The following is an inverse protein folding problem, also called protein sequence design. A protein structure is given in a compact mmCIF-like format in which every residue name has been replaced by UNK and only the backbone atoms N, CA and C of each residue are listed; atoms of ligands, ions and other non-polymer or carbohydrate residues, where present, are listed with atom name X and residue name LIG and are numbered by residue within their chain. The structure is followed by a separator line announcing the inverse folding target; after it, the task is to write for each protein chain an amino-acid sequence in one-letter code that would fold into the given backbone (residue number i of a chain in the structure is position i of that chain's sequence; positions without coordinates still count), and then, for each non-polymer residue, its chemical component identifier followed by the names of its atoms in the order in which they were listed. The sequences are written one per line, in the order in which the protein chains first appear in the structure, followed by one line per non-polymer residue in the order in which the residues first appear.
data_IF_772514722393
#
_entry.id   IF_772514722393
#
_cell.length_a   1.000
_cell.length_b   1.000
_cell.length_c   1.000
_cell.angle_alpha   90.00
_cell.angle_beta   90.00
_cell.angle_gamma   90.00
#
_symmetry.space_group_name_H-M   'P 1'
#
loop_
_entity.id
_entity.type
_entity.pdbx_description
1 polymer ?
#
# COMPACT_ATOMS: atom_id res chain seq x y z
N UNK A 1 -22.29 -10.47 -1.96
CA UNK A 1 -21.40 -10.26 -1.37
C UNK A 1 -21.68 -9.45 -0.45
N UNK A 2 -21.90 -9.46 1.03
CA UNK A 2 -22.24 -8.04 1.48
C UNK A 2 -21.00 -7.23 2.03
N UNK A 3 -21.05 -6.25 0.93
CA UNK A 3 -19.82 -5.28 1.63
C UNK A 3 -19.20 -5.21 3.06
N UNK A 4 -17.79 -5.12 3.22
CA UNK A 4 -17.41 -4.86 4.70
C UNK A 4 -16.60 -3.30 4.63
N UNK A 5 -16.87 -2.76 5.70
CA UNK A 5 -16.81 -1.44 5.96
C UNK A 5 -15.20 -1.31 6.59
N UNK A 6 -14.68 -0.21 6.39
CA UNK A 6 -13.31 -0.05 6.91
C UNK A 6 -12.97 1.50 6.11
N UNK A 7 -11.20 1.89 6.81
CA UNK A 7 -11.38 2.79 6.46
C UNK A 7 -10.13 3.28 5.67
N UNK A 8 -9.82 3.52 5.18
CA UNK A 8 -8.37 4.40 4.20
C UNK A 8 -7.83 5.00 5.10
N UNK A 9 -6.83 4.66 5.77
CA UNK A 9 -6.63 6.09 6.75
C UNK A 9 -5.36 6.75 5.99
N UNK A 10 -4.20 6.36 5.24
CA UNK A 10 -3.37 6.85 4.23
C UNK A 10 -3.59 6.33 3.29
N UNK A 11 -3.06 7.50 2.16
CA UNK A 11 -2.34 6.97 0.76
C UNK A 11 -0.98 7.52 0.34
N UNK A 12 0.38 6.52 0.40
CA UNK A 12 1.07 7.03 -0.58
C UNK A 12 1.74 6.83 -1.49
N UNK A 13 2.25 8.02 -2.16
CA UNK A 13 2.88 8.14 -3.35
C UNK A 13 3.68 8.81 -3.36
N UNK A 14 5.04 8.27 -3.96
CA UNK A 14 6.24 8.69 -4.50
C UNK A 14 7.07 8.19 -5.27
N UNK A 15 7.81 9.05 -5.95
CA UNK A 15 8.41 8.96 -7.57
C UNK A 15 9.63 8.04 -7.32
N UNK A 16 10.23 8.21 -5.50
CA UNK A 16 11.88 7.59 -5.19
C UNK A 16 11.12 6.58 -4.49
N UNK A 17 12.64 5.20 -4.74
CA UNK A 17 12.93 4.42 -3.66
C UNK A 17 13.65 4.96 -2.60
N UNK A 18 13.33 5.79 -1.34
CA UNK A 18 13.92 6.13 -0.40
C UNK A 18 14.63 5.08 0.52
N UNK A 19 13.97 4.16 0.65
CA UNK A 19 14.79 2.89 1.16
C UNK A 19 15.63 1.78 0.42
N UNK A 20 16.21 2.67 -0.19
CA UNK A 20 17.63 2.16 -0.77
C UNK A 20 19.51 2.38 -0.13
N UNK A 21 20.25 1.57 -0.61
CA UNK A 21 21.58 1.42 0.14
C UNK A 21 21.24 0.59 1.35
N UNK A 22 22.35 1.22 2.80
CA UNK A 22 22.18 0.98 3.87
C UNK A 22 21.19 1.65 4.93
N UNK A 23 20.38 0.95 5.90
CA UNK A 23 19.52 1.59 6.68
C UNK A 23 20.55 2.37 7.65
N UNK A 24 21.39 2.41 8.07
CA UNK A 24 22.38 2.93 8.67
C UNK A 24 22.41 4.34 8.22
N UNK A 25 22.56 4.73 6.94
CA UNK A 25 22.32 5.82 6.10
C UNK A 25 21.58 6.94 6.18
N UNK A 26 20.58 6.08 6.87
CA UNK A 26 19.04 6.74 6.73
C UNK A 26 18.37 7.08 5.33
N UNK A 27 16.96 7.15 4.96
CA UNK A 27 16.19 7.02 4.19
C UNK A 27 16.45 8.31 2.67
N UNK A 28 16.61 7.67 2.13
CA UNK A 28 16.78 9.42 0.86
C UNK A 28 15.31 10.19 1.11
N UNK A 29 15.66 11.55 0.99
CA UNK A 29 14.49 12.50 0.82
C UNK A 29 13.53 12.34 -0.37
N UNK A 30 12.01 12.38 -0.18
CA UNK A 30 11.03 12.01 -1.38
C UNK A 30 11.20 13.79 -2.00
N UNK A 31 10.96 13.82 -3.26
CA UNK A 31 11.10 15.16 -3.68
C UNK A 31 9.94 15.84 -3.19
N UNK A 32 8.84 15.39 -2.98
CA UNK A 32 7.92 16.11 -2.50
C UNK A 32 6.89 15.60 -1.43
N UNK A 33 5.55 16.30 -0.60
CA UNK A 33 5.13 15.13 0.55
C UNK A 33 4.52 13.68 -0.45
N UNK A 34 4.63 12.63 0.81
CA UNK A 34 4.18 11.18 -0.22
C UNK A 34 2.82 10.68 0.18
N UNK A 35 2.50 11.57 1.06
CA UNK A 35 0.72 11.48 1.64
C UNK A 35 -0.16 12.11 0.55
N UNK A 36 -1.27 11.42 0.32
CA UNK A 36 -2.08 11.92 -0.77
C UNK A 36 -3.49 11.51 -0.14
N UNK A 37 -4.59 12.92 -0.12
CA UNK A 37 -6.04 12.83 0.11
C UNK A 37 -6.10 11.80 -0.91
N UNK A 38 -6.34 11.57 -1.92
CA UNK A 38 -6.78 11.18 -3.26
C UNK A 38 -5.65 10.33 -4.46
N UNK A 39 -5.88 9.07 -4.68
CA UNK A 39 -5.16 8.52 -5.64
C UNK A 39 -5.86 8.32 -7.23
N UNK A 40 -5.12 8.31 -7.67
CA UNK A 40 -5.78 7.65 -9.23
C UNK A 40 -4.60 6.78 -9.31
N UNK A 41 -5.98 5.18 -9.87
CA UNK A 41 -5.56 4.39 -10.10
C UNK A 41 -6.09 3.97 -11.79
N UNK A 42 -4.59 2.95 -12.14
CA UNK A 42 -4.50 2.87 -13.90
C UNK A 42 -4.52 1.62 -13.87
N UNK A 43 -5.39 1.12 -14.61
CA UNK A 43 -5.86 -1.03 -15.11
C UNK A 43 -3.94 -1.26 -15.50
N UNK A 44 -3.85 -1.69 -14.70
CA UNK A 44 -2.26 -2.69 -15.22
C UNK A 44 -0.91 -1.80 -14.90
N UNK A 45 -0.96 -0.52 -14.79
CA UNK A 45 0.11 0.41 -14.46
C UNK A 45 0.04 0.67 -13.02
N UNK A 46 -0.62 1.12 -12.16
CA UNK A 46 -0.43 1.31 -10.42
C UNK A 46 -1.36 2.92 -10.13
N UNK A 47 -0.59 3.50 -9.51
CA UNK A 47 -1.03 4.93 -8.64
C UNK A 47 -0.32 5.74 -9.33
N UNK A 48 -1.36 6.27 -10.65
CA UNK A 48 -0.32 7.99 -11.00
C UNK A 48 0.62 8.02 -10.18
N UNK A 49 1.92 8.78 -10.39
CA UNK A 49 3.16 9.77 -9.48
C UNK A 49 3.82 8.92 -8.58
N UNK A 50 3.45 7.15 -8.72
CA UNK A 50 3.72 6.50 -7.52
C UNK A 50 5.68 5.55 -8.54
N UNK A 51 6.46 5.20 -8.09
CA UNK A 51 7.79 5.32 -8.85
C UNK A 51 7.24 3.28 -9.16
N UNK A 52 6.15 3.09 -9.42
CA UNK A 52 5.86 1.39 -9.66
C UNK A 52 5.15 1.68 -10.84
N UNK A 53 4.98 2.90 -11.29
CA UNK A 53 3.55 3.25 -11.94
C UNK A 53 4.49 2.88 -13.54
N UNK A 54 3.48 2.11 -14.21
CA UNK A 54 3.64 1.68 -15.87
C UNK A 54 5.31 1.24 -15.82
N UNK A 55 5.76 0.76 -15.02
CA UNK A 55 6.70 -0.75 -14.79
C UNK A 55 6.29 -1.86 -15.37
N UNK A 56 6.64 -2.33 -16.67
CA UNK A 56 5.93 -3.63 -17.02
C UNK A 56 6.47 -4.90 -16.08
N UNK A 57 7.91 -4.98 -15.36
CA UNK A 57 8.18 -6.00 -14.60
C UNK A 57 7.53 -5.73 -13.24
N UNK A 58 6.65 -4.58 -12.89
CA UNK A 58 5.91 -4.63 -11.59
C UNK A 58 4.69 -4.81 -11.67
N UNK A 59 4.03 -4.99 -13.07
CA UNK A 59 2.80 -5.07 -13.30
C UNK A 59 1.84 -5.78 -12.25
N UNK A 60 2.17 -6.73 -11.74
CA UNK A 60 1.56 -7.64 -10.38
C UNK A 60 2.13 -7.28 -9.49
N UNK A 61 2.75 -6.11 -9.28
CA UNK A 61 3.29 -5.68 -7.78
C UNK A 61 3.20 -4.10 -7.48
N UNK A 62 2.39 -3.33 -8.51
CA UNK A 62 2.06 -2.26 -8.28
C UNK A 62 1.70 -0.99 -7.43
N UNK A 63 0.60 -2.02 -6.77
CA UNK A 63 0.03 -1.33 -5.45
C UNK A 63 -0.12 -2.11 -4.23
N UNK A 64 0.75 -1.70 -3.34
CA UNK A 64 0.75 -2.80 -2.08
C UNK A 64 -0.71 -1.83 -0.92
N UNK A 65 -1.41 -3.31 -0.60
CA UNK A 65 -2.57 -3.12 0.40
C UNK A 65 -1.43 -3.69 1.41
N UNK A 66 -2.03 -2.55 2.57
CA UNK A 66 -1.50 -2.67 3.79
C UNK A 66 -2.56 -2.02 5.35
N UNK A 67 -2.72 -3.21 6.07
CA UNK A 67 -2.97 -3.21 6.97
C UNK A 67 -2.59 -2.71 8.03
N UNK A 68 -3.04 -1.55 8.82
CA UNK A 68 -2.59 -0.26 9.77
C UNK A 68 -2.18 -1.32 10.78
N UNK A 69 -0.97 -1.89 11.25
CA UNK A 69 -0.43 -2.37 12.19
C UNK A 69 1.20 -2.22 12.85
N UNK A 70 1.61 -0.86 12.35
CA UNK A 70 2.78 -0.19 12.48
C UNK A 70 2.16 1.02 14.06
N UNK A 71 3.54 0.85 15.18
CA UNK A 71 3.46 1.61 15.91
C UNK A 71 3.40 2.90 15.94
N UNK A 72 3.23 3.54 14.75
CA UNK A 72 3.42 4.85 14.32
C UNK A 72 2.64 5.82 13.28
N UNK A 73 3.30 6.61 12.80
CA UNK A 73 3.02 6.92 11.22
C UNK A 73 2.82 5.96 10.56
N UNK A 74 1.73 5.06 9.60
CA UNK A 74 1.79 4.26 8.71
C UNK A 74 2.75 4.58 7.74
N UNK A 75 2.56 5.97 6.90
CA UNK A 75 3.13 6.35 5.85
C UNK A 75 4.94 5.77 5.66
N UNK A 76 5.29 5.71 6.74
CA UNK A 76 6.38 5.26 7.10
C UNK A 76 7.08 3.72 6.40
N UNK A 77 6.41 2.81 6.52
CA UNK A 77 6.41 1.39 6.18
C UNK A 77 6.21 1.59 4.48
N UNK A 78 6.28 2.47 3.76
CA UNK A 78 5.97 3.37 2.52
C UNK A 78 4.32 2.47 1.58
N UNK A 79 4.24 1.79 1.98
CA UNK A 79 3.02 0.95 1.53
C UNK A 79 1.72 1.83 0.80
N UNK A 80 1.28 1.79 -0.30
CA UNK A 80 0.59 3.03 -0.89
C UNK A 80 -0.86 2.83 -0.66
N UNK A 81 -1.32 1.76 0.09
CA UNK A 81 -3.11 1.99 0.65
C UNK A 81 -3.09 1.37 1.85
N UNK A 82 -3.53 2.25 3.02
CA UNK A 82 -3.10 1.90 4.26
C UNK A 82 -4.71 1.73 4.70
N UNK A 83 -5.05 0.68 5.33
CA UNK A 83 -6.40 0.24 5.74
C UNK A 83 -6.37 0.33 6.96
N UNK A 84 -7.81 0.65 7.93
CA UNK A 84 -7.75 0.25 9.17
C UNK A 84 -9.22 -0.51 9.26
N UNK A 85 -9.10 -1.64 10.37
CA UNK A 85 -10.63 -2.70 10.20
C UNK A 85 -10.79 -3.35 9.09
N UNK A 86 -9.63 -3.89 8.01
CA UNK A 86 -9.67 -4.96 7.51
C UNK A 86 -8.37 -5.69 7.35
N UNK A 87 -8.30 -7.00 7.51
CA UNK A 87 -6.70 -7.53 7.44
C UNK A 87 -6.53 -7.88 6.37
N UNK A 88 -5.47 -7.07 5.97
CA UNK A 88 -5.14 -7.71 4.34
C UNK A 88 -4.03 -8.81 4.05
N UNK A 89 -3.91 -8.98 5.23
CA UNK A 89 -2.60 -10.42 5.12
C UNK A 89 -3.35 -11.58 5.28
N UNK A 90 -5.01 -11.82 5.23
CA UNK A 90 -5.43 -12.61 5.53
C UNK A 90 -6.13 -12.90 3.58
N UNK A 91 -5.63 -11.90 2.80
CA UNK A 91 -6.18 -12.19 1.45
C UNK A 91 -5.52 -13.01 1.02
N UNK A 92 -5.89 -14.22 0.59
CA UNK A 92 -5.69 -15.23 -0.89
C UNK A 92 -4.95 -14.99 -1.89
N UNK A 93 -3.73 -15.11 -2.01
CA UNK A 93 -2.81 -15.37 -3.56
C UNK A 93 -4.07 -15.52 -4.57
N UNK A 94 -3.94 -14.86 -5.34
CA UNK A 94 -5.11 -14.65 -6.86
C UNK A 94 -6.58 -14.20 -6.60
N UNK A 95 -6.91 -14.00 -5.34
CA UNK A 95 -7.96 -13.39 -5.02
C UNK A 95 -8.67 -12.10 -5.50
N UNK A 96 -9.42 -11.57 -5.46
CA UNK A 96 -9.82 -10.61 -5.73
C UNK A 96 -10.43 -9.56 -4.83
N UNK A 97 -10.09 -8.40 -4.54
CA UNK A 97 -10.43 -7.40 -3.64
C UNK A 97 -11.05 -5.88 -4.15
N UNK A 98 -11.81 -5.79 -3.83
CA UNK A 98 -12.51 -4.47 -4.81
C UNK A 98 -12.76 -3.23 -3.47
N UNK A 99 -12.37 -2.19 -3.54
CA UNK A 99 -12.40 -1.23 -2.93
C UNK A 99 -13.10 0.38 -3.45
N UNK A 100 -13.88 0.66 -2.76
CA UNK A 100 -15.29 1.86 -2.91
C UNK A 100 -15.17 2.95 -1.88
N UNK A 101 -14.52 4.17 -2.35
CA UNK A 101 -14.41 5.10 -1.60
C UNK A 101 -15.08 6.10 -1.78
N UNK A 102 -16.46 5.95 -2.81
CA UNK A 102 -17.31 6.58 -2.98
C UNK A 102 -17.42 7.38 -4.49
N UNK A 103 -16.39 6.94 -4.99
CA UNK A 103 -15.77 7.11 -6.60
C UNK A 103 -16.23 5.70 -7.32
N UNK A 104 -16.34 4.30 -7.19
CA UNK A 104 -16.93 3.64 -7.67
C UNK A 104 -15.61 2.60 -7.18
N UNK A 105 -16.09 1.11 -7.28
CA UNK A 105 -15.06 0.44 -7.34
C UNK A 105 -14.26 0.28 -8.19
N UNK A 106 -12.49 -0.19 -7.10
CA UNK A 106 -11.55 -0.73 -7.93
C UNK A 106 -10.82 -1.85 -7.46
N UNK A 107 -10.97 -2.66 -8.41
CA UNK A 107 -10.43 -4.05 -8.37
C UNK A 107 -8.84 -3.88 -8.27
N UNK A 108 -8.40 -5.11 -7.49
CA UNK A 108 -7.17 -5.53 -7.71
C UNK A 108 -6.80 -6.90 -7.19
N UNK A 109 -6.20 -7.93 -8.11
CA UNK A 109 -5.98 -8.71 -7.87
C UNK A 109 -4.55 -9.21 -6.96
N UNK A 110 -4.65 -9.91 -6.20
CA UNK A 110 -3.53 -10.18 -4.56
C UNK A 110 -2.14 -11.26 -5.49
N UNK A 111 -1.22 -10.65 -5.27
CA UNK A 111 -0.48 -11.35 -5.39
C UNK A 111 0.49 -12.36 -4.90
N UNK A 112 1.44 -11.41 -3.79
CA UNK A 112 2.23 -11.81 -2.92
C UNK A 112 2.41 -10.94 -1.80
N UNK A 113 2.70 -11.75 -0.89
CA UNK A 113 2.97 -10.63 0.46
C UNK A 113 4.02 -9.59 0.11
N UNK A 114 3.71 -7.94 0.61
CA UNK A 114 4.98 -6.93 1.02
C UNK A 114 5.84 -7.63 2.14
N UNK A 115 7.11 -8.67 1.70
CA UNK A 115 7.69 -8.50 3.21
C UNK A 115 8.03 -7.42 3.96
N UNK A 116 8.26 -7.08 5.11
CA UNK A 116 9.17 -5.88 5.50
C UNK A 116 10.26 -6.15 5.35
N UNK A 117 11.06 -5.08 5.64
CA UNK A 117 12.33 -4.86 5.46
C UNK A 117 13.48 -4.50 6.77
N UNK A 118 14.78 -4.51 6.90
CA UNK A 118 15.44 -4.01 7.56
C UNK A 118 15.22 -2.50 8.04
N UNK A 119 15.10 -1.71 7.14
CA UNK A 119 14.08 -0.03 7.25
C UNK A 119 13.15 0.11 8.35
N UNK A 120 12.56 -0.77 8.67
CA UNK A 120 11.21 -0.62 9.47
C UNK A 120 11.86 -0.64 11.30
N UNK A 121 13.13 -1.18 11.64
CA UNK A 121 13.87 -0.83 12.68
C UNK A 121 14.72 0.63 12.58
N UNK A 122 14.62 1.39 11.43
CA UNK A 122 15.22 2.59 11.51
C UNK A 122 14.56 3.64 11.82
N UNK A 123 12.42 3.43 10.77
CA UNK A 123 12.13 4.34 11.10
C UNK A 123 10.90 4.65 11.73
N UNK A 124 10.84 3.20 12.38
CA UNK A 124 10.03 2.63 13.92
C UNK A 124 10.71 1.93 14.63
N UNK A 125 10.39 2.08 15.88
CA UNK A 125 11.11 1.45 17.18
C UNK A 125 11.83 0.51 16.75
N UNK A 126 12.55 -0.15 16.89
CA UNK A 126 13.65 -1.65 17.27
C UNK A 126 12.61 -2.60 17.36
N UNK A 127 12.30 -3.56 16.67
CA UNK A 127 11.88 -4.99 16.98
C UNK A 127 10.57 -4.99 16.17
N UNK A 128 10.57 -3.66 15.05
CA UNK A 128 9.19 -3.65 14.06
C UNK A 128 9.27 -4.36 13.20
N UNK A 129 10.52 -4.38 12.85
CA UNK A 129 11.10 -5.51 11.68
C UNK A 129 10.13 -6.78 11.98
N UNK A 130 10.49 -7.55 13.01
CA UNK A 130 10.42 -8.64 13.26
C UNK A 130 8.94 -8.94 13.61
N UNK A 131 8.26 -7.44 14.34
CA UNK A 131 7.03 -7.64 14.58
C UNK A 131 6.10 -7.67 13.23
N UNK A 132 6.74 -7.40 12.37
CA UNK A 132 5.74 -7.36 10.73
C UNK A 132 6.10 -8.58 10.40
N UNK A 133 6.59 -9.34 10.49
CA UNK A 133 6.86 -10.81 9.59
C UNK A 133 5.73 -11.34 9.36
N UNK A 134 5.21 -11.13 8.15
CA UNK A 134 3.75 -12.04 7.85
C UNK A 134 2.32 -11.63 8.11
N UNK A 135 2.86 -9.77 8.08
CA UNK A 135 2.07 -8.33 8.07
C UNK A 135 2.39 -7.41 7.63
N UNK A 136 2.95 -7.52 5.97
CA UNK A 136 3.67 -7.02 5.99
C UNK A 136 3.10 -5.91 4.85
N UNK A 137 1.98 -6.72 4.20
CA UNK A 137 0.70 -6.16 3.08
C UNK A 137 0.92 -7.33 2.25
N UNK A 138 -0.09 -6.66 1.09
CA UNK A 138 0.03 -7.68 -0.06
C UNK A 138 0.31 -6.23 -1.00
N UNK A 139 1.22 -7.40 -2.06
CA UNK A 139 1.35 -6.39 -3.61
C UNK A 139 0.55 -7.43 -4.72
N UNK A 140 -0.13 -5.49 -5.54
CA UNK A 140 -1.52 -6.34 -6.07
C UNK A 140 -1.24 -5.73 -7.42
N UNK A 141 -2.04 -5.94 -8.27
CA UNK A 141 -1.99 -5.26 -9.73
C UNK A 141 -3.67 -4.78 -9.96
N UNK A 142 -3.95 -3.14 -10.10
CA UNK A 142 -4.38 -2.76 -10.05
C UNK A 142 -6.02 -3.19 -11.42
N UNK A 143 -6.74 -4.34 -11.56
CA UNK A 143 -7.82 -4.20 -12.25
C UNK A 143 -8.83 -3.22 -13.12
N UNK A 144 -9.20 -1.80 -12.60
CA UNK A 144 -9.38 -0.96 -12.79
C UNK A 144 -8.87 -0.07 -12.92
N UNK A 145 -9.41 1.20 -13.57
CA UNK A 145 -9.38 2.87 -13.73
C UNK A 145 -10.19 3.20 -12.52
N UNK A 146 -9.43 3.76 -11.54
CA UNK A 146 -10.56 4.75 -11.28
C UNK A 146 -10.10 5.50 -9.83
N UNK A 147 -10.38 6.15 -8.68
CA UNK A 147 -9.83 7.27 -7.38
C UNK A 147 -10.04 6.12 -5.98
N UNK A 148 -9.29 6.48 -5.54
CA UNK A 148 -9.46 6.17 -4.04
C UNK A 148 -9.08 7.24 -3.11
N UNK A 149 -10.06 7.51 -2.08
CA UNK A 149 -9.98 9.25 -0.76
C UNK A 149 -9.36 8.13 0.34
N UNK A 150 -8.47 8.91 0.99
CA UNK A 150 -8.89 8.61 2.58
C UNK A 150 -9.72 8.87 3.10
N UNK A 151 -11.04 7.95 4.07
CA UNK A 151 -11.97 8.06 4.83
C UNK A 151 -12.58 6.02 4.48
N UNK A 152 -14.09 6.60 4.91
CA UNK A 152 -15.02 5.21 4.97
C UNK A 152 -14.70 4.90 3.39
N UNK A 153 -14.75 3.29 2.85
CA UNK A 153 -14.25 2.89 2.41
C UNK A 153 -14.98 1.19 2.27
N UNK A 154 -15.87 0.83 1.42
CA UNK A 154 -16.40 -0.53 1.21
C UNK A 154 -15.38 -1.40 0.43
N UNK A 155 -15.33 -2.63 1.13
CA UNK A 155 -14.35 -3.92 0.46
C UNK A 155 -15.17 -4.81 0.35
N UNK A 156 -15.30 -5.55 -1.09
CA UNK A 156 -16.19 -6.35 -1.67
C UNK A 156 -15.42 -7.34 -1.75
#
# INVERSE_FOLDING_TARGET
MAARRALIVALHVSSVHAYEGRPSSGPRPDPSPVSRDHVEVRAGLGLVGDRYFNHPAHRSAAVTLFSASVPGDPLLARRNIVLSGFDVDALPRGSVVALDSGDGPVRFEVHRPANPCAWMDVVYPRGTFAALRGRGGKRCEPLDDGVLRVGPVEIY
#
